data_IF_679366068916
#
_entry.id   IF_679366068916
#
_cell.length_a   1.000
_cell.length_b   1.000
_cell.length_c   1.000
_cell.angle_alpha   90.00
_cell.angle_beta   90.00
_cell.angle_gamma   90.00
#
_symmetry.space_group_name_H-M   'P 1'
#
loop_
_entity.id
_entity.type
_entity.pdbx_description
1 polymer ?
#
# COMPACT_ATOMS: atom_id res chain seq x y z
N UNK A 1 18.38 -19.88 -5.55
CA UNK A 1 17.20 -19.71 -4.30
C UNK A 1 17.58 -18.92 -3.47
N UNK A 2 18.33 -18.35 -2.57
CA UNK A 2 18.64 -17.32 -1.84
C UNK A 2 18.38 -16.12 -2.85
N UNK A 3 18.98 -15.43 -3.64
CA UNK A 3 18.95 -14.32 -4.94
C UNK A 3 17.10 -14.24 -5.60
N UNK A 4 16.40 -15.50 -5.91
CA UNK A 4 15.68 -15.63 -6.61
C UNK A 4 13.78 -15.27 -4.97
N UNK A 5 14.35 -15.75 -3.83
CA UNK A 5 13.31 -15.61 -3.08
C UNK A 5 13.42 -14.07 -3.00
N UNK A 6 14.73 -13.53 -2.95
CA UNK A 6 14.58 -11.89 -2.44
C UNK A 6 14.45 -11.30 -3.62
N UNK A 7 14.62 -11.52 -5.25
CA UNK A 7 13.91 -11.27 -6.11
C UNK A 7 12.42 -11.18 -5.96
N UNK A 8 11.74 -12.20 -5.70
CA UNK A 8 10.39 -12.59 -5.40
C UNK A 8 9.58 -11.42 -4.43
N UNK A 9 10.62 -11.48 -3.57
CA UNK A 9 10.27 -10.47 -2.00
C UNK A 9 10.21 -8.84 -2.88
N UNK A 10 11.01 -8.65 -3.80
CA UNK A 10 11.20 -7.29 -4.09
C UNK A 10 10.15 -6.75 -5.01
N UNK A 11 9.47 -8.06 -5.81
CA UNK A 11 8.69 -7.82 -6.67
C UNK A 11 7.28 -8.19 -6.03
N UNK A 12 6.94 -8.58 -5.17
CA UNK A 12 5.56 -8.21 -4.03
C UNK A 12 5.85 -6.94 -3.59
N UNK A 13 7.03 -6.66 -3.19
CA UNK A 13 7.07 -5.06 -2.65
C UNK A 13 6.22 -3.91 -3.26
N UNK A 14 7.13 -4.05 -4.59
CA UNK A 14 6.73 -3.50 -5.61
C UNK A 14 5.26 -3.50 -5.81
N UNK A 15 4.55 -4.44 -5.88
CA UNK A 15 3.21 -4.95 -6.17
C UNK A 15 2.77 -4.34 -4.94
N UNK A 16 2.76 -4.89 -3.98
CA UNK A 16 1.67 -3.90 -2.59
C UNK A 16 2.31 -2.90 -2.29
N UNK A 17 3.45 -1.87 -2.88
CA UNK A 17 2.97 -0.79 -2.87
C UNK A 17 2.09 -0.03 -3.62
N UNK A 18 2.26 0.15 -4.86
CA UNK A 18 1.65 0.26 -5.97
C UNK A 18 0.36 0.01 -5.38
N UNK A 19 0.23 -1.18 -5.01
CA UNK A 19 -1.62 -1.42 -4.72
C UNK A 19 -2.23 -0.12 -3.56
N UNK A 20 -1.24 -0.36 -2.65
CA UNK A 20 -1.43 0.45 -1.37
C UNK A 20 -1.45 1.92 -1.64
N UNK A 21 -0.50 2.07 -2.73
CA UNK A 21 -0.56 3.67 -3.88
C UNK A 21 -2.14 3.58 -4.25
N UNK A 22 -2.41 2.96 -4.48
CA UNK A 22 -3.59 2.82 -5.57
C UNK A 22 -4.47 3.23 -4.89
N UNK A 23 -5.23 2.26 -4.00
CA UNK A 23 -6.05 2.25 -3.09
C UNK A 23 -6.15 3.67 -2.23
N UNK A 24 -5.02 4.20 -1.47
CA UNK A 24 -4.89 5.42 -0.70
C UNK A 24 -5.34 6.43 -1.59
N UNK A 25 -4.73 6.96 -3.01
CA UNK A 25 -5.17 7.39 -3.85
C UNK A 25 -6.92 7.71 -4.15
N UNK A 26 -7.50 6.52 -4.60
CA UNK A 26 -8.02 6.33 -4.72
C UNK A 26 -9.68 6.43 -3.72
N UNK A 27 -9.49 6.66 -2.38
CA UNK A 27 -10.07 7.14 -1.11
C UNK A 27 -9.93 8.22 -0.84
N UNK A 28 -8.15 9.05 -1.05
CA UNK A 28 -8.25 10.52 -0.71
C UNK A 28 -8.96 11.16 -1.82
N UNK A 29 -9.02 10.70 -3.11
CA UNK A 29 -9.91 11.40 -4.60
C UNK A 29 -11.48 11.25 -3.74
N UNK A 30 -11.97 10.00 -3.05
CA UNK A 30 -13.55 10.06 -3.40
C UNK A 30 -13.98 11.22 -1.78
N UNK A 31 -12.39 10.93 -0.64
CA UNK A 31 -12.99 12.10 0.34
C UNK A 31 -13.19 13.21 -0.42
N UNK A 32 -11.82 13.75 -0.80
CA UNK A 32 -11.77 14.99 -1.75
C UNK A 32 -13.15 15.31 -2.17
N UNK A 33 -13.78 14.44 -2.77
CA UNK A 33 -15.39 14.83 -3.92
C UNK A 33 -15.81 14.80 -2.60
N UNK A 34 -16.35 14.54 -1.72
CA UNK A 34 -17.66 14.57 -0.52
C UNK A 34 -16.64 15.90 0.24
N UNK A 35 -16.25 16.45 0.30
CA UNK A 35 -16.20 17.84 0.82
C UNK A 35 -16.37 18.57 2.06
N UNK A 36 -16.32 17.24 2.95
CA UNK A 36 -16.20 17.44 4.33
C UNK A 36 -15.61 17.75 5.70
N UNK A 37 -14.02 18.20 4.78
CA UNK A 37 -13.14 18.66 5.86
C UNK A 37 -12.73 19.91 5.54
N UNK A 38 -13.54 20.59 6.45
CA UNK A 38 -13.94 22.06 6.32
C UNK A 38 -12.14 22.33 6.82
N UNK A 39 -11.59 21.63 7.73
CA UNK A 39 -9.78 22.45 8.43
C UNK A 39 -8.95 22.30 7.56
N UNK A 40 -7.56 22.58 7.83
CA UNK A 40 -6.81 22.12 7.51
C UNK A 40 -5.57 20.73 8.01
N UNK A 41 -6.43 21.47 9.48
CA UNK A 41 -5.51 20.30 10.71
C UNK A 41 -6.27 18.83 10.03
N UNK A 42 -7.60 18.41 9.84
CA UNK A 42 -8.04 17.27 10.13
C UNK A 42 -7.80 16.95 8.74
N UNK A 43 -7.71 17.52 7.50
CA UNK A 43 -6.45 17.10 6.27
C UNK A 43 -5.29 16.39 6.41
N UNK A 44 -4.42 17.06 7.49
CA UNK A 44 -2.99 16.45 7.98
C UNK A 44 -3.02 15.37 8.59
N UNK A 45 -4.23 15.32 9.69
CA UNK A 45 -4.29 14.40 10.49
C UNK A 45 -4.80 12.92 9.75
N UNK A 46 -5.86 13.26 8.78
CA UNK A 46 -6.27 11.65 7.86
C UNK A 46 -4.75 11.53 7.07
N UNK A 47 -3.85 12.40 6.34
CA UNK A 47 -2.54 12.43 5.64
C UNK A 47 -1.98 11.34 6.40
N UNK A 48 -1.93 11.84 8.00
CA UNK A 48 -0.96 10.77 9.14
C UNK A 48 -1.05 9.66 8.79
N UNK A 49 -2.91 9.12 8.83
CA UNK A 49 -3.36 8.26 9.21
C UNK A 49 -3.30 7.04 8.19
N UNK A 50 -3.60 7.42 6.73
CA UNK A 50 -3.38 6.70 5.85
C UNK A 50 -1.75 6.80 5.41
N UNK A 51 -0.58 7.44 5.72
CA UNK A 51 0.83 7.00 5.37
C UNK A 51 1.15 6.16 6.46
N UNK A 52 0.18 6.14 8.02
CA UNK A 52 0.84 5.09 9.38
C UNK A 52 0.47 3.92 8.43
N UNK A 53 -0.58 3.67 7.99
CA UNK A 53 -1.65 2.60 7.21
C UNK A 53 -0.83 1.70 6.23
N UNK A 54 -0.03 2.63 5.22
CA UNK A 54 0.67 2.58 4.53
C UNK A 54 1.86 1.83 4.58
N UNK A 55 2.46 2.67 5.55
CA UNK A 55 3.67 2.00 5.84
C UNK A 55 3.57 1.01 7.08
N UNK A 56 2.63 0.71 7.21
CA UNK A 56 2.63 -1.10 8.11
C UNK A 56 1.87 -1.84 7.02
N UNK A 57 0.97 -1.31 6.14
CA UNK A 57 0.40 -2.35 5.79
C UNK A 57 1.05 -3.05 4.50
N UNK A 58 1.95 -2.15 3.95
CA UNK A 58 2.70 -2.23 2.53
C UNK A 58 3.89 -3.50 2.96
N UNK A 59 4.93 -3.62 4.25
CA UNK A 59 5.59 -5.07 4.17
C UNK A 59 4.76 -6.35 4.62
N UNK A 60 3.34 -6.04 5.18
CA UNK A 60 2.57 -7.45 5.07
C UNK A 60 2.24 -8.01 3.92
N UNK A 61 1.44 -7.04 3.69
CA UNK A 61 0.89 -7.40 2.30
C UNK A 61 1.99 -7.58 0.88
N UNK A 62 3.39 -7.02 1.21
CA UNK A 62 4.55 -7.94 0.38
C UNK A 62 5.14 -9.25 0.60
N UNK A 63 4.73 -9.70 1.68
CA UNK A 63 4.85 -10.89 2.10
C UNK A 63 3.75 -11.81 1.69
N UNK A 64 2.44 -11.63 1.34
CA UNK A 64 1.35 -12.20 0.72
C UNK A 64 1.59 -12.41 -0.80
N UNK A 65 1.65 -10.91 -1.56
CA UNK A 65 1.90 -11.24 -2.89
C UNK A 65 3.13 -12.18 -2.78
N UNK A 66 4.12 -12.20 -2.29
CA UNK A 66 5.29 -13.11 -2.68
C UNK A 66 4.96 -14.04 -2.20
N UNK A 67 3.97 -14.98 -1.71
CA UNK A 67 3.66 -16.35 -1.13
C UNK A 67 2.95 -16.51 -2.92
N UNK A 68 1.92 -15.87 -3.08
CA UNK A 68 0.96 -16.06 -4.01
C UNK A 68 2.12 -15.92 -5.91
N UNK A 69 3.31 -15.15 -5.53
CA UNK A 69 3.84 -15.36 -6.58
C UNK A 69 4.82 -16.54 -6.97
N UNK A 70 5.22 -16.80 -5.38
CA UNK A 70 6.08 -18.40 -4.87
C UNK A 70 5.04 -19.55 -5.68
N UNK A 71 3.91 -19.58 -5.26
CA UNK A 71 2.67 -20.81 -5.91
C UNK A 71 2.54 -20.68 -7.56
N UNK A 72 2.70 -19.50 -7.86
CA UNK A 72 2.34 -19.71 -9.26
C UNK A 72 3.48 -19.39 -10.36
N UNK A 73 5.02 -19.76 -9.89
CA UNK A 73 5.99 -19.67 -10.51
C UNK A 73 6.46 -20.92 -10.42
N UNK A 74 5.72 -21.74 -9.11
CA UNK A 74 6.47 -23.82 -8.74
C UNK A 74 5.61 -24.31 -9.86
#
# INVERSE_FOLDING_TARGET
>A
MVLELFSLYLQGLLIAFVLVLAICLLWMFLRARSKKDKTAIEKQAFLYDILMIAILLVPVLSFAVMAVLLVLKS
#
